data_IF_729452990827
#
_entry.id   IF_729452990827
#
_cell.length_a   1.000
_cell.length_b   1.000
_cell.length_c   1.000
_cell.angle_alpha   90.00
_cell.angle_beta   90.00
_cell.angle_gamma   90.00
#
_symmetry.space_group_name_H-M   'P 1'
#
loop_
_entity.id
_entity.type
_entity.pdbx_description
1 polymer ?
#
# COMPACT_ATOMS: atom_id res chain seq x y z
N UNK A 1 -32.91 36.14 21.72
CA UNK A 1 -32.95 37.27 21.16
C UNK A 1 -32.69 37.23 19.32
N UNK A 2 -33.85 37.25 18.77
CA UNK A 2 -34.37 38.20 18.92
C UNK A 2 -33.60 39.25 17.70
N UNK A 3 -34.34 38.74 16.05
CA UNK A 3 -34.64 39.49 15.01
C UNK A 3 -33.65 40.02 14.42
N UNK A 4 -33.50 40.33 12.80
CA UNK A 4 -34.60 41.08 12.03
C UNK A 4 -34.41 40.56 10.52
N UNK A 5 -35.03 40.26 9.43
CA UNK A 5 -36.20 40.60 8.69
C UNK A 5 -35.33 41.71 8.10
N UNK A 6 -35.51 41.92 6.55
CA UNK A 6 -36.62 41.51 5.72
C UNK A 6 -36.36 42.80 4.20
N UNK A 7 -36.93 42.32 3.19
CA UNK A 7 -37.80 42.63 2.18
C UNK A 7 -37.37 44.06 1.26
N UNK A 8 -36.95 43.46 0.37
CA UNK A 8 -37.58 44.62 -0.66
C UNK A 8 -38.23 43.69 -2.14
N UNK A 9 -39.16 43.71 -2.46
CA UNK A 9 -40.47 43.83 -3.64
C UNK A 9 -40.49 45.07 -4.72
N UNK A 10 -40.29 45.28 -5.79
CA UNK A 10 -40.58 46.33 -6.18
C UNK A 10 -40.43 46.62 -7.58
N UNK A 11 -40.87 46.22 -8.74
CA UNK A 11 -42.36 46.40 -10.18
C UNK A 11 -42.25 47.51 -10.04
N UNK A 12 -42.16 47.14 -11.61
CA UNK A 12 -42.57 47.96 -12.44
C UNK A 12 -43.60 47.48 -13.66
N UNK A 13 -44.69 47.15 -13.79
CA UNK A 13 -45.58 47.34 -15.03
C UNK A 13 -45.46 48.00 -15.93
N UNK A 14 -45.27 48.00 -17.31
CA UNK A 14 -45.80 49.30 -17.69
C UNK A 14 -46.73 47.81 -18.89
N UNK A 15 -48.16 48.74 -19.04
CA UNK A 15 -48.53 48.45 -20.37
C UNK A 15 -48.43 48.74 -21.40
N UNK A 16 -48.54 48.58 -22.60
CA UNK A 16 -49.54 48.87 -24.32
C UNK A 16 -49.52 48.75 -25.53
N UNK A 17 -50.11 48.12 -25.51
CA UNK A 17 -51.14 48.03 -26.87
C UNK A 17 -50.52 48.14 -28.15
N UNK A 18 -50.95 46.91 -28.72
CA UNK A 18 -51.93 46.63 -30.24
C UNK A 18 -51.58 47.36 -31.02
N UNK A 19 -51.47 46.27 -31.76
CA UNK A 19 -51.12 46.48 -33.42
C UNK A 19 -51.43 44.73 -34.23
N UNK A 20 -52.00 44.72 -35.19
CA UNK A 20 -52.81 44.07 -36.04
C UNK A 20 -51.53 43.77 -37.56
N UNK A 21 -51.16 42.66 -37.56
CA UNK A 21 -50.38 42.21 -38.43
C UNK A 21 -50.45 40.85 -39.36
N UNK A 22 -51.14 39.77 -39.90
CA UNK A 22 -50.86 39.23 -40.56
C UNK A 22 -50.09 38.19 -40.41
N UNK A 23 -50.69 37.21 -40.50
CA UNK A 23 -50.12 35.30 -40.52
C UNK A 23 -49.50 35.57 -41.63
N UNK A 24 -47.60 34.73 -41.50
CA UNK A 24 -47.48 34.09 -42.43
C UNK A 24 -46.81 32.70 -41.98
N UNK A 25 -47.62 31.88 -42.14
CA UNK A 25 -47.30 30.37 -41.62
C UNK A 25 -45.91 29.99 -41.79
N UNK A 26 -44.74 30.39 -41.36
CA UNK A 26 -43.52 29.93 -41.57
C UNK A 26 -43.28 28.42 -41.76
N UNK A 27 -43.49 27.28 -42.02
CA UNK A 27 -42.95 26.01 -41.62
C UNK A 27 -41.51 26.00 -41.41
N UNK A 28 -41.46 26.19 -40.09
CA UNK A 28 -40.10 25.20 -39.85
C UNK A 28 -40.09 24.05 -39.26
N UNK A 29 -39.01 23.36 -40.53
CA UNK A 29 -39.09 21.93 -40.09
C UNK A 29 -38.42 21.78 -38.66
N UNK A 30 -38.65 20.28 -38.17
CA UNK A 30 -38.43 20.23 -36.85
C UNK A 30 -36.97 19.31 -36.93
N UNK A 31 -36.23 19.71 -36.61
CA UNK A 31 -34.46 19.52 -36.70
C UNK A 31 -34.49 18.95 -35.43
N UNK A 32 -35.14 17.61 -35.53
CA UNK A 32 -34.68 16.94 -33.98
C UNK A 32 -33.30 16.82 -33.36
N UNK A 33 -32.95 17.83 -32.97
CA UNK A 33 -31.47 17.80 -32.27
C UNK A 33 -31.18 16.51 -31.04
N UNK A 34 -31.02 15.79 -31.98
CA UNK A 34 -30.67 14.64 -31.03
C UNK A 34 -29.54 14.22 -30.20
N UNK A 35 -29.03 14.98 -29.01
CA UNK A 35 -28.21 15.02 -28.31
C UNK A 35 -27.47 13.29 -28.03
N UNK A 36 -26.64 13.31 -28.81
CA UNK A 36 -25.64 12.08 -28.84
C UNK A 36 -25.07 12.04 -27.23
N UNK A 37 -25.77 11.79 -26.51
CA UNK A 37 -24.69 11.54 -25.35
C UNK A 37 -23.66 9.97 -25.49
N UNK A 38 -22.50 10.62 -26.04
CA UNK A 38 -21.76 9.52 -26.33
C UNK A 38 -20.83 9.75 -24.99
N UNK A 39 -21.37 8.78 -24.00
CA UNK A 39 -20.63 8.67 -22.86
C UNK A 39 -19.33 7.74 -23.39
N UNK A 40 -18.28 8.40 -22.57
CA UNK A 40 -16.91 8.00 -22.40
C UNK A 40 -17.15 7.30 -21.48
N UNK A 41 -17.06 5.72 -21.84
CA UNK A 41 -16.97 4.90 -20.66
C UNK A 41 -15.34 5.44 -20.64
N UNK A 42 -14.96 5.91 -19.23
CA UNK A 42 -13.45 5.65 -19.05
C UNK A 42 -13.61 3.99 -18.78
N UNK A 43 -12.54 3.87 -19.10
CA UNK A 43 -12.01 2.37 -18.46
C UNK A 43 -11.23 2.80 -17.89
N UNK A 44 -11.60 2.39 -16.29
CA UNK A 44 -11.06 2.34 -15.06
C UNK A 44 -9.95 1.30 -15.19
N UNK A 45 -8.58 1.67 -15.68
CA UNK A 45 -7.30 0.45 -15.77
C UNK A 45 -7.67 0.21 -13.97
N UNK A 46 -8.27 -1.06 -14.14
CA UNK A 46 -8.04 -1.13 -12.43
C UNK A 46 -6.52 -2.08 -12.38
N UNK A 47 -6.29 -0.99 -10.97
CA UNK A 47 -4.95 -1.49 -10.43
C UNK A 47 -4.82 -2.66 -9.97
N UNK A 48 -3.67 -3.25 -10.81
CA UNK A 48 -3.54 -4.74 -11.20
C UNK A 48 -2.00 -5.23 -10.13
N UNK A 49 -2.03 -6.39 -9.82
CA UNK A 49 -0.80 -6.58 -9.28
C UNK A 49 0.38 -6.37 -10.15
N UNK A 50 0.63 -6.31 -11.48
CA UNK A 50 2.14 -6.59 -11.92
C UNK A 50 2.34 -4.97 -11.77
N UNK A 51 1.27 -3.69 -11.99
CA UNK A 51 1.11 -2.16 -11.46
C UNK A 51 1.69 -1.80 -10.59
N UNK A 52 1.34 -2.80 -9.56
CA UNK A 52 1.88 -2.81 -7.99
C UNK A 52 3.01 -3.63 -7.49
N UNK A 53 3.50 -4.33 -8.14
CA UNK A 53 4.81 -5.18 -8.62
C UNK A 53 5.84 -3.83 -9.19
N UNK A 54 5.66 -3.47 -10.15
CA UNK A 54 6.44 -2.62 -11.13
C UNK A 54 6.47 -1.55 -10.20
N UNK A 55 5.35 -0.58 -9.48
CA UNK A 55 5.31 0.38 -8.31
C UNK A 55 6.30 0.04 -7.27
N UNK A 56 6.41 -1.07 -6.96
CA UNK A 56 6.95 -1.65 -5.49
C UNK A 56 8.38 -1.54 -5.96
N UNK A 57 8.56 -2.13 -7.29
CA UNK A 57 10.07 -2.23 -7.30
C UNK A 57 11.09 -1.53 -7.98
N UNK A 58 10.50 -0.25 -8.31
CA UNK A 58 10.62 0.61 -8.90
C UNK A 58 12.10 1.69 -8.24
N UNK A 59 12.10 1.94 -6.86
CA UNK A 59 13.00 2.17 -5.89
C UNK A 59 14.36 1.24 -6.01
N UNK A 60 15.28 1.68 -6.01
CA UNK A 60 16.57 0.93 -5.70
C UNK A 60 16.71 0.78 -4.55
N UNK A 61 16.59 1.58 -3.88
CA UNK A 61 16.67 1.85 -2.09
C UNK A 61 15.71 2.28 -1.34
N UNK A 62 15.17 1.63 -0.47
CA UNK A 62 13.89 2.22 -0.01
C UNK A 62 14.70 2.54 1.74
N UNK A 63 14.64 3.24 2.33
CA UNK A 63 14.90 3.72 3.85
C UNK A 63 13.93 4.12 4.61
N UNK A 64 13.67 3.52 5.69
CA UNK A 64 12.74 4.01 6.69
C UNK A 64 12.92 3.61 7.75
N UNK A 65 11.70 4.05 8.81
CA UNK A 65 11.89 3.81 10.39
C UNK A 65 10.67 2.43 10.56
N UNK A 66 10.81 1.34 11.87
CA UNK A 66 9.41 0.42 11.46
C UNK A 66 9.71 0.24 13.23
N UNK A 67 7.63 -0.09 13.11
CA UNK A 67 7.19 -0.33 14.31
C UNK A 67 7.08 -1.74 14.46
N UNK A 68 6.85 -2.48 14.89
CA UNK A 68 6.49 -4.14 15.09
C UNK A 68 5.96 -4.25 16.20
N UNK A 69 4.82 -4.50 16.05
CA UNK A 69 3.73 -5.01 17.70
C UNK A 69 3.77 -6.44 17.53
N UNK A 70 4.12 -7.35 18.87
CA UNK A 70 3.85 -8.85 18.34
C UNK A 70 2.79 -9.39 19.61
N UNK A 71 1.37 -9.58 19.20
CA UNK A 71 0.40 -9.96 20.03
C UNK A 71 0.29 -11.16 20.40
N UNK A 72 0.77 -11.48 21.31
CA UNK A 72 0.75 -12.87 21.59
C UNK A 72 -0.82 -12.98 22.84
N UNK A 73 -1.26 -14.30 22.18
CA UNK A 73 -2.41 -14.71 22.88
C UNK A 73 -2.20 -14.67 24.59
N UNK A 74 -1.13 -15.08 25.03
CA UNK A 74 -1.15 -15.32 26.48
C UNK A 74 -0.23 -14.21 27.09
N UNK A 75 -0.42 -12.87 26.50
CA UNK A 75 0.15 -11.67 27.24
C UNK A 75 -0.83 -10.52 26.86
N UNK A 76 -1.27 -9.79 27.69
CA UNK A 76 -2.30 -8.31 27.73
C UNK A 76 -1.60 -7.70 26.66
N UNK A 77 -0.51 -7.38 26.87
CA UNK A 77 0.27 -6.16 25.88
C UNK A 77 0.93 -7.01 24.76
N UNK A 78 1.01 -6.20 23.56
CA UNK A 78 1.93 -6.65 22.62
C UNK A 78 3.80 -6.32 22.82
N UNK A 79 4.19 -7.05 22.66
CA UNK A 79 5.81 -7.13 22.41
C UNK A 79 6.06 -5.96 21.33
N UNK A 80 6.71 -4.54 21.80
CA UNK A 80 6.81 -3.52 20.67
C UNK A 80 8.62 -3.32 20.86
N UNK A 81 8.75 -3.59 19.28
CA UNK A 81 9.88 -3.82 19.13
C UNK A 81 10.06 -1.90 18.01
N UNK A 82 11.21 -1.13 17.75
CA UNK A 82 11.26 -0.21 17.03
C UNK A 82 13.05 -0.33 16.08
N UNK A 83 12.53 0.32 15.02
CA UNK A 83 14.19 0.57 14.80
C UNK A 83 14.02 1.46 13.21
N UNK A 84 15.06 0.92 12.13
CA UNK A 84 15.40 1.10 10.91
C UNK A 84 15.48 0.76 10.16
N UNK A 85 15.52 1.05 8.76
CA UNK A 85 15.51 -0.76 7.69
C UNK A 85 16.09 0.42 6.31
N UNK A 86 16.98 -0.51 5.67
CA UNK A 86 17.33 0.05 4.47
C UNK A 86 16.96 -1.06 3.33
N UNK A 87 16.44 -0.81 2.49
CA UNK A 87 15.92 -2.06 1.71
C UNK A 87 16.38 -2.15 0.28
N UNK A 88 17.33 -3.11 -0.06
CA UNK A 88 18.41 -2.61 -1.25
C UNK A 88 17.25 -3.62 -2.39
N UNK A 89 17.42 -3.25 -3.67
CA UNK A 89 16.64 -4.07 -4.53
C UNK A 89 17.62 -5.38 -4.81
N UNK A 90 19.01 -5.44 -4.86
CA UNK A 90 19.43 -6.00 -5.19
C UNK A 90 20.70 -6.41 -4.17
N UNK A 91 20.74 -5.95 -2.87
CA UNK A 91 21.56 -6.27 -2.25
C UNK A 91 20.21 -7.04 -0.71
N UNK A 92 19.53 -7.08 -0.41
CA UNK A 92 18.43 -7.70 0.46
C UNK A 92 18.21 -6.40 1.11
N UNK A 93 17.50 -6.51 2.52
CA UNK A 93 17.45 -6.20 3.95
C UNK A 93 18.52 -5.34 4.72
N UNK A 94 18.55 -4.44 4.86
CA UNK A 94 19.33 -4.52 6.73
C UNK A 94 18.12 -4.11 7.69
N UNK A 95 17.84 -4.54 8.52
CA UNK A 95 16.98 -4.88 9.91
C UNK A 95 18.04 -4.26 10.93
N UNK A 96 17.55 -3.04 11.13
CA UNK A 96 18.77 -2.99 12.49
C UNK A 96 17.70 -2.14 13.55
N UNK A 97 17.87 -3.13 14.47
CA UNK A 97 16.86 -2.63 15.53
C UNK A 97 17.44 -2.38 16.68
N UNK A 98 16.54 -1.36 17.34
CA UNK A 98 17.53 -0.16 18.42
C UNK A 98 16.60 -0.34 19.53
N UNK A 99 15.12 -0.90 19.69
CA UNK A 99 14.59 -1.32 20.92
C UNK A 99 13.82 -2.46 20.60
N UNK A 100 13.33 -2.86 22.12
CA UNK A 100 14.29 -3.27 23.32
C UNK A 100 15.49 -3.39 23.37
N UNK A 101 16.42 -4.52 22.43
CA UNK A 101 17.39 -4.64 22.33
C UNK A 101 18.49 -4.31 21.21
N UNK A 102 19.82 -3.77 21.31
CA UNK A 102 20.29 -3.33 19.57
C UNK A 102 20.48 -4.10 19.04
N UNK A 103 20.51 -4.74 17.77
CA UNK A 103 20.58 -6.23 16.87
C UNK A 103 20.28 -5.70 15.56
N UNK A 104 21.94 -5.84 14.92
CA UNK A 104 21.18 -5.86 13.30
C UNK A 104 21.41 -6.81 12.48
N UNK A 105 20.32 -7.26 11.85
CA UNK A 105 20.12 -8.36 11.05
C UNK A 105 20.37 -7.87 9.42
N UNK A 106 20.61 -8.60 8.30
CA UNK A 106 20.95 -8.59 7.34
C UNK A 106 20.09 -9.50 6.86
N UNK A 107 19.35 -9.63 5.48
CA UNK A 107 18.18 -10.69 5.12
C UNK A 107 18.43 -10.38 3.79
N UNK A 108 19.09 -11.65 3.01
CA UNK A 108 19.43 -11.45 1.45
C UNK A 108 18.95 -12.83 0.37
N UNK A 109 19.31 -13.21 -0.25
CA UNK A 109 18.70 -14.74 -1.11
C UNK A 109 19.99 -15.73 -0.21
N UNK A 110 20.74 -15.58 0.15
CA UNK A 110 21.48 -16.77 1.36
C UNK A 110 20.72 -16.88 2.80
N UNK A 111 20.21 -15.99 2.67
CA UNK A 111 19.11 -16.13 4.29
C UNK A 111 19.36 -14.95 5.15
N UNK A 112 19.11 -14.93 6.54
CA UNK A 112 19.22 -14.06 7.58
C UNK A 112 21.01 -14.17 8.16
N UNK A 113 21.53 -13.18 8.86
CA UNK A 113 22.73 -13.10 8.87
C UNK A 113 22.29 -12.05 10.55
N UNK A 114 22.49 -12.45 11.16
CA UNK A 114 22.81 -11.62 12.77
C UNK A 114 24.59 -10.55 12.55
N UNK A 115 24.78 -9.31 13.28
CA UNK A 115 25.30 -8.69 13.36
C UNK A 115 26.37 -9.07 14.67
N UNK A 116 27.40 -9.34 14.84
CA UNK A 116 28.25 -10.29 16.05
C UNK A 116 28.74 -9.19 15.96
N UNK A 117 30.26 -9.24 17.15
CA UNK A 117 31.58 -8.82 17.31
C UNK A 117 32.43 -9.25 16.14
N UNK A 118 32.22 -10.64 15.82
CA UNK A 118 32.97 -11.32 14.87
C UNK A 118 32.45 -10.96 13.46
N UNK A 119 31.56 -10.06 13.34
CA UNK A 119 30.60 -9.74 11.62
C UNK A 119 29.33 -10.26 11.76
N UNK A 120 29.06 -10.93 10.36
CA UNK A 120 27.80 -11.21 10.48
C UNK A 120 27.89 -13.23 10.37
N UNK A 121 27.06 -13.40 11.64
CA UNK A 121 26.98 -14.67 11.82
C UNK A 121 25.09 -15.28 11.00
N UNK A 122 25.08 -16.17 9.83
CA UNK A 122 24.17 -16.86 9.70
C UNK A 122 23.11 -17.13 10.65
N UNK A 123 21.79 -16.96 10.75
CA UNK A 123 21.15 -17.66 11.60
C UNK A 123 20.31 -18.78 10.72
N UNK A 124 21.49 -20.37 11.46
CA UNK A 124 20.37 -21.41 10.69
C UNK A 124 19.17 -21.36 10.92
N UNK A 125 17.96 -21.24 9.71
CA UNK A 125 16.68 -21.27 10.09
C UNK A 125 15.99 -22.85 9.67
N UNK A 126 15.80 -23.43 10.47
CA UNK A 126 14.62 -24.32 10.28
C UNK A 126 13.39 -24.39 10.77
N UNK A 127 13.01 -23.18 10.12
CA UNK A 127 11.76 -23.32 10.01
C UNK A 127 10.42 -21.93 9.82
N UNK A 128 9.34 -21.98 9.86
CA UNK A 128 8.30 -20.54 9.20
C UNK A 128 9.08 -19.70 9.45
N UNK A 129 10.13 -19.34 10.46
CA UNK A 129 10.74 -17.81 10.50
C UNK A 129 12.00 -17.59 9.09
N UNK A 130 11.73 -18.68 8.78
CA UNK A 130 12.53 -18.04 7.47
C UNK A 130 11.80 -18.22 6.42
N UNK A 131 10.74 -18.71 6.45
CA UNK A 131 9.58 -18.45 5.34
C UNK A 131 8.87 -17.26 5.58
N UNK A 132 8.70 -16.63 6.54
CA UNK A 132 7.83 -15.53 6.60
C UNK A 132 9.02 -14.34 6.38
N UNK A 133 10.11 -14.42 6.58
CA UNK A 133 11.46 -13.01 6.12
C UNK A 133 11.80 -13.49 4.73
N UNK A 134 11.41 -14.83 3.83
CA UNK A 134 11.21 -14.52 2.56
C UNK A 134 10.52 -13.82 1.87
N UNK A 135 8.98 -14.45 2.41
CA UNK A 135 7.87 -13.41 2.08
C UNK A 135 7.91 -11.77 2.64
N UNK A 136 8.40 -11.29 3.45
CA UNK A 136 8.88 -9.81 4.02
C UNK A 136 9.67 -9.83 3.01
N UNK A 137 10.74 -10.02 2.95
CA UNK A 137 11.50 -9.67 1.38
C UNK A 137 10.97 -9.32 0.47
N UNK A 138 10.21 -10.45 -0.45
CA UNK A 138 9.40 -10.74 -1.65
C UNK A 138 8.47 -9.73 -1.74
N UNK A 139 7.70 -9.32 -1.01
CA UNK A 139 6.84 -8.33 -0.45
C UNK A 139 7.64 -6.60 -0.91
N UNK A 140 8.37 -6.46 0.33
CA UNK A 140 8.87 -5.45 0.05
C UNK A 140 9.70 -5.02 -1.23
N UNK A 141 10.00 -5.81 -1.98
CA UNK A 141 10.59 -5.58 -3.50
C UNK A 141 9.75 -5.92 -4.75
N UNK A 142 8.52 -6.10 -4.26
CA UNK A 142 7.46 -6.02 -5.17
C UNK A 142 7.22 -7.35 -6.08
N UNK A 143 8.35 -8.51 -5.66
CA UNK A 143 8.53 -9.65 -6.03
C UNK A 143 7.14 -10.37 -6.09
N UNK A 144 5.93 -10.28 -6.93
CA UNK A 144 4.95 -10.99 -7.12
C UNK A 144 4.78 -12.84 -7.59
N UNK A 145 5.55 -13.02 -8.11
CA UNK A 145 6.24 -14.53 -8.87
C UNK A 145 5.89 -15.33 -7.60
N UNK A 146 6.98 -15.19 -7.00
CA UNK A 146 7.06 -15.99 -5.60
C UNK A 146 5.86 -16.28 -4.39
N UNK A 147 5.14 -15.45 -3.93
CA UNK A 147 4.24 -14.86 -3.76
C UNK A 147 3.25 -15.62 -4.61
N UNK A 148 2.70 -15.43 -5.45
CA UNK A 148 1.66 -16.48 -6.30
C UNK A 148 1.80 -18.19 -6.10
N UNK A 149 2.47 -18.79 -6.12
CA UNK A 149 2.97 -20.02 -5.46
C UNK A 149 2.70 -20.58 -4.35
N UNK A 150 2.37 -19.34 -3.31
CA UNK A 150 2.44 -19.92 -1.51
C UNK A 150 0.73 -19.29 -1.77
N UNK A 151 0.64 -18.02 -2.36
CA UNK A 151 -0.32 -17.68 -1.50
C UNK A 151 -1.44 -17.58 -3.01
N UNK A 152 -2.97 -17.46 -2.00
CA UNK A 152 -4.29 -16.43 -3.16
C UNK A 152 -4.18 -15.53 -2.99
N UNK A 153 -3.72 -14.42 -4.21
CA UNK A 153 -3.62 -12.83 -3.53
C UNK A 153 -5.10 -12.22 -4.52
N UNK A 154 -5.53 -11.22 -3.45
CA UNK A 154 -6.53 -10.15 -3.96
C UNK A 154 -6.08 -8.77 -3.64
N UNK A 155 -6.17 -8.41 -4.76
CA UNK A 155 -5.27 -6.45 -4.35
C UNK A 155 -6.88 -5.57 -4.78
N UNK A 156 -6.85 -4.63 -4.27
CA UNK A 156 -8.06 -3.76 -4.07
C UNK A 156 -7.62 -2.49 -3.48
N UNK A 157 -8.49 -1.53 -3.76
CA UNK A 157 -7.31 0.01 -4.26
C UNK A 157 -7.11 0.42 -5.55
N UNK A 158 -6.38 1.67 -5.33
CA UNK A 158 -5.38 2.35 -6.11
C UNK A 158 -4.29 2.49 -6.02
N UNK A 159 -3.90 2.87 -6.91
CA UNK A 159 -1.48 3.20 -7.03
C UNK A 159 -1.11 4.20 -5.43
N UNK A 160 -2.42 4.78 -5.12
CA UNK A 160 -2.19 5.55 -3.66
C UNK A 160 -2.28 5.04 -2.34
N UNK A 161 -3.74 4.04 -3.05
CA UNK A 161 -4.01 3.26 -1.37
C UNK A 161 -4.69 2.11 -1.98
N UNK A 162 -3.83 1.13 -1.78
CA UNK A 162 -3.95 -0.50 -1.99
C UNK A 162 -3.82 -1.40 -0.69
N UNK A 163 -4.93 -2.37 -1.13
CA UNK A 163 -4.42 -3.31 -0.32
C UNK A 163 -4.70 -4.88 -0.63
N UNK A 164 -3.20 -5.83 -0.34
CA UNK A 164 -3.22 -6.72 -0.83
C UNK A 164 -3.14 -7.85 0.34
N UNK A 165 -4.35 -8.54 0.19
CA UNK A 165 -4.32 -9.87 1.00
C UNK A 165 -3.98 -11.46 0.52
N UNK A 166 -3.47 -11.71 1.25
CA UNK A 166 -2.78 -12.84 0.79
C UNK A 166 -3.46 -14.18 1.78
N UNK A 167 -3.94 -15.33 1.02
CA UNK A 167 -4.33 -16.18 1.56
C UNK A 167 -3.37 -17.78 1.45
N UNK A 168 -2.75 -18.19 2.78
CA UNK A 168 -1.86 -19.68 2.38
C UNK A 168 -2.77 -20.14 1.38
N UNK A 169 -2.03 -21.11 0.44
CA UNK A 169 -2.34 -21.93 -0.53
C UNK A 169 -1.69 -23.43 0.23
N UNK A 170 -0.58 -23.71 0.52
CA UNK A 170 -0.03 -24.85 1.07
C UNK A 170 -0.11 -24.95 2.48
N UNK A 171 -0.49 -26.79 2.58
CA UNK A 171 -0.88 -27.04 3.71
C UNK A 171 0.71 -26.64 4.96
N UNK A 172 1.78 -26.35 5.00
CA UNK A 172 2.85 -25.94 5.65
C UNK A 172 2.46 -24.94 6.40
N UNK A 173 1.97 -23.77 5.17
CA UNK A 173 1.48 -22.06 5.56
C UNK A 173 0.67 -21.96 5.94
N UNK A 174 -0.60 -22.76 5.79
CA UNK A 174 -1.77 -22.89 6.28
C UNK A 174 -1.58 -23.51 8.35
N UNK A 175 -0.75 -23.82 8.39
CA UNK A 175 -0.28 -24.76 9.61
C UNK A 175 0.59 -23.41 10.46
N UNK A 176 0.96 -22.14 10.10
CA UNK A 176 1.89 -21.03 10.47
C UNK A 176 0.75 -19.75 10.41
N UNK A 177 -0.26 -19.62 9.29
CA UNK A 177 -0.79 -18.39 9.03
C UNK A 177 -2.01 -18.56 8.81
N UNK A 178 -3.22 -18.05 9.07
CA UNK A 178 -4.28 -17.95 8.79
C UNK A 178 -4.80 -16.76 7.40
N UNK A 179 -4.05 -15.54 7.68
CA UNK A 179 -4.14 -14.26 6.62
C UNK A 179 -2.66 -13.41 6.70
N UNK A 180 -2.54 -12.84 5.74
CA UNK A 180 -1.57 -11.65 5.60
C UNK A 180 -1.97 -10.42 4.90
N UNK A 181 -2.42 -9.63 5.91
CA UNK A 181 -2.91 -7.98 5.16
C UNK A 181 -1.83 -7.21 4.88
N UNK A 182 -1.58 -6.47 3.73
CA UNK A 182 -0.45 -5.45 3.34
C UNK A 182 -1.27 -4.88 2.73
N UNK A 183 -0.67 -2.92 3.30
CA UNK A 183 -1.41 -2.46 2.60
C UNK A 183 -0.05 -1.01 2.70
N UNK A 184 -0.77 0.09 1.29
CA UNK A 184 0.51 1.01 1.55
C UNK A 184 0.12 2.13 0.72
N UNK A 185 1.19 2.88 -0.37
CA UNK A 185 0.51 4.20 -1.09
C UNK A 185 1.85 3.88 -2.56
N UNK A 186 2.74 4.98 -2.01
CA UNK A 186 3.71 4.26 -3.60
C UNK A 186 4.61 3.32 -2.74
N UNK A 187 4.69 3.22 -1.27
CA UNK A 187 5.59 2.04 -0.79
C UNK A 187 4.77 1.10 0.42
N UNK A 188 4.85 0.26 0.61
CA UNK A 188 4.69 -0.51 1.96
C UNK A 188 4.66 -0.06 2.76
N UNK A 189 3.43 0.24 3.79
CA UNK A 189 2.88 0.89 5.02
C UNK A 189 2.74 0.16 6.44
N UNK A 190 2.24 -1.41 5.86
CA UNK A 190 1.62 -2.13 7.04
C UNK A 190 1.69 -3.63 6.62
N UNK A 191 2.21 -4.22 7.27
CA UNK A 191 2.22 -5.37 7.30
C UNK A 191 1.44 -6.28 8.64
N UNK A 192 0.45 -7.13 8.12
CA UNK A 192 -0.31 -7.76 9.50
C UNK A 192 -0.22 -8.98 9.54
N UNK A 193 0.03 -9.82 10.17
CA UNK A 193 0.35 -11.42 9.93
C UNK A 193 -0.37 -11.90 11.13
N UNK A 194 -1.65 -12.92 10.18
CA UNK A 194 -2.22 -13.58 11.40
C UNK A 194 -1.87 -15.18 11.73
N UNK A 195 -1.55 -15.59 12.82
CA UNK A 195 -1.06 -16.99 13.09
C UNK A 195 -2.38 -17.80 13.60
N UNK A 196 -2.21 -18.76 12.96
CA UNK A 196 -3.15 -20.15 13.68
C UNK A 196 -3.63 -19.88 15.19
N UNK A 197 -2.31 -19.87 15.77
CA UNK A 197 -2.56 -19.74 17.01
C UNK A 197 -3.15 -18.95 18.08
N UNK A 198 -3.28 -18.10 17.41
CA UNK A 198 -4.09 -16.38 17.83
C UNK A 198 -3.16 -15.34 17.88
N UNK A 199 -2.19 -15.59 17.73
CA UNK A 199 -0.83 -14.79 17.82
C UNK A 199 -1.20 -13.44 16.28
N UNK A 200 -0.36 -12.39 16.78
CA UNK A 200 -0.50 -11.60 15.24
C UNK A 200 0.77 -10.74 15.46
N UNK A 201 0.54 -10.38 14.26
CA UNK A 201 2.28 -9.37 14.26
C UNK A 201 1.56 -8.37 13.18
N UNK A 202 1.61 -7.12 13.79
CA UNK A 202 1.76 -5.79 13.25
C UNK A 202 3.43 -4.93 12.87
N UNK A 203 3.52 -4.92 11.55
CA UNK A 203 4.95 -3.77 11.31
C UNK A 203 4.10 -2.56 10.99
N UNK A 204 4.30 -1.63 11.02
CA UNK A 204 3.78 -0.43 10.78
C UNK A 204 5.63 0.03 10.18
N UNK A 205 5.53 0.49 8.57
CA UNK A 205 7.13 0.99 8.02
C UNK A 205 6.88 2.72 7.91
N UNK A 206 7.37 3.50 8.22
CA UNK A 206 7.22 4.77 9.01
C UNK A 206 8.53 5.51 8.17
N UNK A 207 8.10 6.81 7.66
CA UNK A 207 8.91 7.86 6.80
C UNK A 207 9.96 7.25 5.54
N UNK A 208 9.29 5.90 5.34
CA UNK A 208 9.80 5.62 3.84
C UNK A 208 10.16 6.31 2.87
N UNK A 209 11.38 6.77 2.46
CA UNK A 209 11.82 7.41 1.74
C UNK A 209 12.44 6.83 0.12
N UNK A 210 12.17 6.61 -1.21
CA UNK A 210 13.20 5.72 -2.19
C UNK A 210 14.06 6.66 -2.16
N UNK A 211 15.32 6.30 -2.51
CA UNK A 211 16.46 6.86 -3.24
C UNK A 211 17.23 5.92 -3.95
N UNK A 212 18.41 6.51 -4.98
CA UNK A 212 19.13 6.04 -6.32
C UNK A 212 20.32 5.00 -5.69
N UNK A 213 20.86 5.26 -5.10
CA UNK A 213 21.93 4.33 -4.34
C UNK A 213 22.62 4.56 -2.81
N UNK A 214 22.70 2.90 -2.58
CA UNK A 214 23.22 2.96 -1.42
C UNK A 214 24.50 4.11 -0.55
N UNK A 215 24.50 4.28 0.86
CA UNK A 215 25.73 4.99 1.32
C UNK A 215 26.96 4.28 0.87
N UNK A 216 28.01 4.64 1.41
CA UNK A 216 29.23 3.67 1.48
C UNK A 216 29.15 2.67 2.33
N UNK A 217 29.08 3.15 3.78
CA UNK A 217 28.31 2.51 5.20
C UNK A 217 27.15 1.97 4.59
N UNK A 218 26.71 1.87 4.20
CA UNK A 218 25.13 0.77 4.06
C UNK A 218 25.91 -0.49 2.91
N UNK A 219 26.62 0.18 1.99
CA UNK A 219 27.42 -0.82 1.08
C UNK A 219 28.09 -1.86 1.77
N UNK A 220 28.94 -0.83 2.77
CA UNK A 220 29.68 -2.20 3.82
C UNK A 220 29.22 -3.00 4.57
N UNK A 221 28.10 -2.54 4.66
CA UNK A 221 27.21 -3.22 5.81
C UNK A 221 26.22 -4.59 5.10
N UNK A 222 26.07 -4.52 3.52
CA UNK A 222 25.92 -5.66 2.78
C UNK A 222 27.07 -6.29 2.57
N UNK A 223 28.11 -6.16 2.13
CA UNK A 223 29.24 -7.17 1.86
C UNK A 223 29.56 -7.66 2.86
N UNK A 224 29.62 -7.69 4.70
CA UNK A 224 30.17 -8.03 5.24
C UNK A 224 29.77 -8.83 6.28
#
# INVERSE_FOLDING_TARGET
>A
MRRLLSAVLAGCECIARMKSGKRVALRMPRIAFGLLLAGIAQSALAFDLDQLSAQLGKPEVVRGHFIQEKHLRALPQPLTSRGRFVLSRDQGLLWLLERPLQQDYRIDAQGIARRSEQGWQLVVQQSASAQQNRLFLAVLKGDSSGLRQDFELSLSGSAEAWTLDLTPRSVLLKQVFNAIHISGGALVQRIELQETQGDSTVLRLEDSQPGQALSDAERHDFQK
#
